data_IF_017182656566
#
_entry.id   IF_017182656566
#
_cell.length_a   1.000
_cell.length_b   1.000
_cell.length_c   1.000
_cell.angle_alpha   90.00
_cell.angle_beta   90.00
_cell.angle_gamma   90.00
#
_symmetry.space_group_name_H-M   'P 1'
#
loop_
_entity.id
_entity.type
_entity.pdbx_description
1 polymer ?
#
# COMPACT_ATOMS: atom_id res chain seq x y z
N UNK A 1 14.55 31.91 6.04
CA UNK A 1 14.59 30.98 5.75
C UNK A 1 14.46 29.56 6.84
N UNK A 2 13.60 29.04 7.18
CA UNK A 2 12.94 28.08 8.22
C UNK A 2 14.17 27.59 7.87
N UNK A 3 14.65 27.05 8.96
CA UNK A 3 15.64 25.81 9.67
C UNK A 3 15.79 24.37 8.61
N UNK A 4 16.03 23.76 7.55
CA UNK A 4 15.36 22.72 7.24
C UNK A 4 15.73 21.74 8.28
N UNK A 5 14.89 20.65 8.56
CA UNK A 5 14.52 19.92 9.75
C UNK A 5 15.26 18.93 8.81
N UNK A 6 16.25 18.22 9.51
CA UNK A 6 17.29 17.04 9.32
C UNK A 6 16.75 15.97 9.47
N UNK A 7 16.78 14.63 8.73
CA UNK A 7 15.75 13.56 9.17
C UNK A 7 16.89 12.44 8.99
N UNK A 8 17.20 11.34 9.45
CA UNK A 8 18.06 9.93 9.24
C UNK A 8 17.56 9.65 7.81
N UNK A 9 15.70 9.28 7.75
CA UNK A 9 15.21 8.90 6.83
C UNK A 9 14.12 9.62 6.85
N UNK A 10 14.45 10.20 5.42
CA UNK A 10 13.19 10.62 4.07
C UNK A 10 12.40 9.76 3.58
N UNK A 11 10.97 9.56 3.81
CA UNK A 11 9.84 8.63 3.00
C UNK A 11 9.06 9.38 1.93
N UNK A 12 9.23 9.18 0.60
CA UNK A 12 8.45 9.37 -0.09
C UNK A 12 7.00 8.76 -0.80
N UNK A 13 6.15 9.33 -0.04
CA UNK A 13 4.53 8.04 0.01
C UNK A 13 4.05 7.52 1.09
N UNK A 14 3.14 7.75 1.46
CA UNK A 14 2.60 6.93 2.87
C UNK A 14 1.74 5.95 2.91
N UNK A 15 1.47 5.36 1.73
CA UNK A 15 1.23 4.05 1.36
C UNK A 15 1.81 2.82 2.04
N UNK A 16 1.00 1.42 1.57
CA UNK A 16 1.23 0.84 2.36
C UNK A 16 2.59 0.56 2.49
N UNK A 17 3.69 0.50 1.18
CA UNK A 17 4.83 0.20 1.41
C UNK A 17 6.00 1.53 2.17
N UNK A 18 5.37 2.85 1.90
CA UNK A 18 6.21 3.78 2.80
C UNK A 18 5.79 3.58 4.12
N UNK A 19 4.44 3.34 4.60
CA UNK A 19 4.65 3.44 5.81
C UNK A 19 5.15 1.93 6.73
N UNK A 20 5.16 0.70 6.14
CA UNK A 20 5.88 -0.30 7.04
C UNK A 20 7.60 -0.02 6.63
N UNK A 21 7.96 0.94 5.55
CA UNK A 21 9.02 1.00 5.66
C UNK A 21 9.72 2.40 6.92
N UNK A 22 8.89 3.27 7.22
CA UNK A 22 8.74 4.00 8.49
C UNK A 22 8.66 3.18 9.88
N UNK A 23 7.71 2.16 9.49
CA UNK A 23 7.47 1.44 10.99
C UNK A 23 9.12 0.77 10.83
N UNK A 24 9.08 -0.18 9.96
CA UNK A 24 10.61 -0.87 10.17
C UNK A 24 11.63 -0.28 10.52
N UNK A 25 12.10 0.73 10.25
CA UNK A 25 12.83 1.82 10.75
C UNK A 25 12.76 2.27 11.90
N UNK A 26 11.54 2.68 12.63
CA UNK A 26 11.53 2.84 14.32
C UNK A 26 11.57 1.59 15.19
N UNK A 27 11.11 0.24 14.70
CA UNK A 27 10.94 -1.06 15.27
C UNK A 27 12.33 -1.07 15.64
N UNK A 28 13.36 -1.43 14.12
CA UNK A 28 14.79 -1.73 14.56
C UNK A 28 15.56 -0.61 15.31
N UNK A 29 15.41 0.93 14.95
CA UNK A 29 16.19 2.13 15.94
C UNK A 29 15.13 2.72 16.06
N UNK A 30 14.19 2.91 17.17
CA UNK A 30 13.83 4.12 18.33
C UNK A 30 14.01 5.45 17.72
N UNK A 31 15.57 5.82 17.86
CA UNK A 31 16.40 6.54 18.19
C UNK A 31 15.91 7.38 16.74
N UNK A 32 16.22 6.82 15.37
CA UNK A 32 15.56 7.42 14.08
C UNK A 32 15.02 8.63 13.78
N UNK A 33 15.26 9.58 13.15
CA UNK A 33 14.18 10.04 13.23
C UNK A 33 13.98 10.19 11.49
N UNK A 34 13.04 9.75 11.43
CA UNK A 34 11.99 9.17 10.36
C UNK A 34 10.79 10.21 9.74
N UNK A 35 11.02 11.21 8.37
CA UNK A 35 9.90 11.50 7.97
C UNK A 35 9.09 10.80 7.25
N UNK A 36 7.80 10.79 6.93
CA UNK A 36 7.17 10.51 5.75
C UNK A 36 6.16 11.47 5.24
N UNK A 37 6.21 11.55 3.76
CA UNK A 37 5.74 12.27 2.98
C UNK A 37 4.49 12.17 2.01
N UNK A 38 3.41 12.71 2.00
CA UNK A 38 1.95 12.32 0.85
C UNK A 38 1.77 13.16 0.73
N UNK A 39 1.51 13.49 -0.88
CA UNK A 39 0.54 13.90 -1.41
C UNK A 39 -1.09 13.83 -1.60
N UNK A 40 -1.51 13.25 -0.61
CA UNK A 40 -3.19 12.86 0.25
C UNK A 40 -3.19 13.26 1.61
N UNK A 41 -4.32 13.46 1.56
CA UNK A 41 -4.96 13.30 3.16
C UNK A 41 -5.39 11.95 3.84
N UNK A 42 -5.01 11.75 4.60
CA UNK A 42 -5.72 10.19 4.70
C UNK A 42 -6.69 10.40 6.07
N UNK A 43 -7.83 9.49 6.12
CA UNK A 43 -7.52 8.21 4.86
C UNK A 43 -7.94 8.79 3.44
N UNK A 44 -7.49 7.85 2.65
CA UNK A 44 -7.64 8.29 1.15
C UNK A 44 -7.66 6.78 0.65
N UNK A 45 -8.81 6.77 -0.35
CA UNK A 45 -8.94 5.38 -1.36
C UNK A 45 -7.60 5.28 -2.49
N UNK A 46 -7.27 3.77 -2.58
CA UNK A 46 -6.74 3.22 -3.84
C UNK A 46 -7.10 2.46 -4.20
N UNK A 47 -7.35 2.84 -5.86
CA UNK A 47 -7.98 1.26 -6.72
C UNK A 47 -6.74 -0.05 -5.88
N UNK A 48 -7.36 -1.03 -5.80
CA UNK A 48 -7.26 -2.38 -5.28
C UNK A 48 -7.99 -3.64 -5.39
N UNK A 49 -7.50 -4.70 -5.54
CA UNK A 49 -9.13 -5.94 -5.10
C UNK A 49 -8.87 -5.92 -3.62
N UNK A 50 -8.68 -5.28 -2.82
CA UNK A 50 -8.88 -5.23 -1.30
C UNK A 50 -8.05 -6.31 -0.51
N UNK A 51 -7.72 -7.72 -1.61
CA UNK A 51 -7.55 -8.94 -0.69
C UNK A 51 -6.01 -8.69 0.02
N UNK A 52 -6.16 -9.52 1.07
CA UNK A 52 -5.23 -9.22 1.81
C UNK A 52 -4.58 -10.80 2.24
N UNK A 53 -3.67 -11.73 1.52
CA UNK A 53 -3.07 -12.87 1.48
C UNK A 53 -2.23 -13.52 2.45
N UNK A 54 -2.19 -13.71 3.06
CA UNK A 54 -0.51 -15.49 3.78
C UNK A 54 0.58 -13.80 3.76
N UNK A 55 1.78 -13.93 2.69
CA UNK A 55 2.29 -12.85 2.46
C UNK A 55 2.51 -11.71 2.98
N UNK A 56 1.07 -11.13 2.98
CA UNK A 56 0.89 -9.78 3.87
C UNK A 56 0.71 -9.79 5.17
N UNK A 57 -0.36 -10.39 5.99
CA UNK A 57 -0.27 -11.41 6.93
C UNK A 57 1.32 -11.61 7.51
N UNK A 58 2.19 -12.13 7.18
CA UNK A 58 3.24 -12.56 7.13
C UNK A 58 4.28 -11.79 7.45
N UNK A 59 4.16 -10.73 6.69
CA UNK A 59 4.96 -9.72 6.65
C UNK A 59 4.92 -8.54 7.70
N UNK A 60 3.11 -8.61 8.30
CA UNK A 60 2.57 -8.07 9.63
C UNK A 60 3.50 -8.77 10.48
N UNK A 61 3.07 -10.38 10.52
CA UNK A 61 3.29 -10.44 11.76
C UNK A 61 5.04 -10.43 12.55
N UNK A 62 5.72 -10.54 11.43
CA UNK A 62 7.24 -10.40 11.68
C UNK A 62 7.63 -9.07 12.18
N UNK A 63 6.50 -8.17 12.30
CA UNK A 63 7.02 -6.96 12.63
C UNK A 63 5.94 -6.75 13.70
N UNK A 64 5.37 -7.49 14.63
CA UNK A 64 4.39 -7.67 15.64
C UNK A 64 2.91 -6.40 14.93
N UNK A 65 2.69 -6.65 14.13
CA UNK A 65 1.90 -5.68 13.64
C UNK A 65 0.37 -6.11 13.11
N UNK A 66 -0.20 -7.43 13.48
CA UNK A 66 -0.93 -8.30 13.12
C UNK A 66 -2.17 -7.51 13.63
N UNK A 67 -2.13 -7.21 14.74
CA UNK A 67 -3.07 -6.44 15.57
C UNK A 67 -4.16 -5.69 14.63
N UNK A 68 -3.37 -4.95 13.62
CA UNK A 68 -4.29 -3.99 12.23
C UNK A 68 -5.50 -4.70 11.57
N UNK A 69 -5.05 -6.05 11.51
CA UNK A 69 -6.10 -6.95 11.15
C UNK A 69 -7.07 -7.78 11.97
N UNK A 70 -7.11 -7.26 13.48
CA UNK A 70 -7.98 -7.72 14.69
C UNK A 70 -9.79 -7.31 14.36
N UNK A 71 -10.61 -7.93 14.81
CA UNK A 71 -11.73 -8.05 14.03
C UNK A 71 -12.25 -8.11 12.58
N UNK A 72 -11.15 -8.15 11.47
CA UNK A 72 -11.93 -8.47 10.57
C UNK A 72 -11.99 -9.48 10.46
N UNK A 73 -13.35 -9.78 9.30
CA UNK A 73 -13.85 -11.13 9.45
C UNK A 73 -12.51 -11.94 7.68
N UNK A 74 -12.45 -13.03 8.58
CA UNK A 74 -11.51 -14.02 7.09
C UNK A 74 -12.40 -14.50 6.21
N UNK A 75 -11.51 -14.43 4.84
CA UNK A 75 -12.41 -15.11 3.83
C UNK A 75 -12.80 -16.69 3.79
N UNK A 76 -13.74 -17.41 4.01
CA UNK A 76 -13.91 -18.59 4.03
C UNK A 76 -13.93 -19.50 2.81
N UNK A 77 -14.20 -18.90 1.81
CA UNK A 77 -14.15 -19.64 0.77
C UNK A 77 -13.52 -18.74 -0.79
N UNK A 78 -13.09 -19.65 -1.76
CA UNK A 78 -12.63 -18.42 -2.82
C UNK A 78 -12.90 -19.52 -4.13
N UNK A 79 -13.60 -18.75 -5.47
CA UNK A 79 -13.97 -19.54 -6.36
C UNK A 79 -13.38 -18.55 -7.46
N UNK A 80 -12.80 -19.89 -8.28
CA UNK A 80 -12.21 -19.41 -9.27
C UNK A 80 -12.67 -20.14 -10.84
N UNK A 81 -13.20 -18.93 -11.60
CA UNK A 81 -14.13 -19.03 -13.09
C UNK A 81 -13.09 -19.40 -13.94
N UNK A 82 -13.03 -20.39 -14.87
CA UNK A 82 -12.34 -20.37 -15.72
C UNK A 82 -13.36 -19.96 -17.30
N UNK A 83 -12.45 -20.54 -18.87
CA UNK A 83 -13.95 -20.08 -19.75
C UNK A 83 -14.36 -21.14 -19.45
N UNK A 84 -15.69 -20.66 -20.55
CA UNK A 84 -16.89 -21.61 -19.69
C UNK A 84 -17.89 -21.41 -18.79
N UNK A 85 -17.45 -20.37 -17.93
CA UNK A 85 -17.62 -20.14 -16.57
C UNK A 85 -17.87 -21.89 -15.97
N UNK A 86 -16.58 -22.44 -15.83
CA UNK A 86 -16.20 -23.51 -15.20
C UNK A 86 -15.80 -23.31 -14.00
N UNK A 87 -16.17 -23.40 -13.21
CA UNK A 87 -15.71 -22.72 -11.34
C UNK A 87 -15.31 -23.94 -10.89
N UNK A 88 -14.01 -23.79 -10.23
CA UNK A 88 -13.61 -24.59 -8.78
C UNK A 88 -13.98 -23.69 -7.63
N UNK A 89 -14.22 -24.15 -6.60
CA UNK A 89 -14.46 -23.72 -5.55
C UNK A 89 -13.60 -24.13 -3.99
N UNK A 90 -13.08 -23.66 -3.28
CA UNK A 90 -11.90 -23.79 -1.91
C UNK A 90 -12.75 -23.07 -1.21
N UNK A 91 -12.52 -24.20 -0.23
CA UNK A 91 -12.91 -23.45 1.12
C UNK A 91 -11.86 -23.63 2.12
N UNK A 92 -11.49 -22.41 2.85
CA UNK A 92 -10.09 -21.86 3.33
C UNK A 92 -10.24 -22.66 4.85
N UNK A 93 -11.78 -23.42 5.39
CA UNK A 93 -11.02 -23.86 6.59
C UNK A 93 -10.75 -25.91 6.49
N UNK A 94 -10.98 -26.20 5.16
CA UNK A 94 -10.42 -27.52 5.30
C UNK A 94 -9.07 -27.65 4.52
N UNK A 95 -8.62 -26.51 4.06
CA UNK A 95 -6.91 -26.73 3.82
C UNK A 95 -6.27 -27.23 5.69
N UNK A 96 -5.00 -27.97 4.65
CA UNK A 96 -4.18 -28.65 6.69
C UNK A 96 -3.45 -27.62 6.90
N UNK A 97 -2.95 -26.60 6.26
CA UNK A 97 -2.34 -25.12 6.69
C UNK A 97 -3.62 -23.83 7.08
N UNK A 98 -3.96 -24.08 7.81
CA UNK A 98 -5.02 -22.36 7.68
C UNK A 98 -4.39 -21.79 8.03
N UNK A 99 -3.49 -21.22 8.08
CA UNK A 99 -2.25 -19.91 8.87
C UNK A 99 -1.50 -19.30 7.29
N UNK A 100 -1.63 -20.46 6.29
CA UNK A 100 -1.04 -20.13 5.40
C UNK A 100 -2.07 -20.25 4.31
N UNK A 101 -2.82 -19.81 4.50
CA UNK A 101 -4.61 -19.89 3.91
C UNK A 101 -5.35 -18.83 3.95
N UNK A 102 -4.90 -17.73 5.41
CA UNK A 102 -6.16 -17.05 5.66
C UNK A 102 -5.72 -15.87 4.78
N UNK A 103 -6.85 -15.19 4.31
CA UNK A 103 -7.56 -13.82 3.52
C UNK A 103 -8.27 -13.53 4.09
N UNK A 104 -7.86 -11.94 4.14
CA UNK A 104 -9.15 -11.08 4.31
C UNK A 104 -9.49 -10.18 3.05
N UNK A 105 -10.40 -9.20 3.17
CA UNK A 105 -10.46 -8.39 2.68
C UNK A 105 -11.10 -6.83 2.99
N UNK A 106 -9.78 -5.89 3.42
CA UNK A 106 -10.23 -4.79 3.65
C UNK A 106 -9.80 -3.92 2.72
N UNK A 107 -11.53 -2.57 2.81
CA UNK A 107 -11.03 -1.85 2.06
C UNK A 107 -9.57 -0.16 1.99
N UNK A 108 -9.32 -0.59 1.18
CA UNK A 108 -7.80 0.23 0.94
C UNK A 108 -7.90 2.13 1.80
N UNK A 109 -9.14 2.32 1.93
CA UNK A 109 -9.23 3.35 2.69
C UNK A 109 -8.47 3.42 3.98
N UNK A 110 -9.25 2.09 4.92
CA UNK A 110 -9.10 1.47 6.19
C UNK A 110 -7.66 0.75 6.04
N UNK A 111 -7.43 -0.38 5.20
CA UNK A 111 -5.94 -0.61 5.52
C UNK A 111 -4.83 0.40 5.25
N UNK A 112 -4.85 1.02 4.46
CA UNK A 112 -3.60 2.25 4.60
C UNK A 112 -3.82 3.32 5.33
N UNK A 113 -4.91 3.47 5.82
CA UNK A 113 -5.09 4.60 7.01
C UNK A 113 -4.81 3.73 8.51
N UNK A 114 -5.17 2.63 8.76
CA UNK A 114 -4.45 2.13 9.50
C UNK A 114 -3.00 1.51 9.66
N UNK A 115 -2.12 1.34 8.47
CA UNK A 115 -0.88 0.90 9.03
C UNK A 115 -0.38 2.31 8.75
N UNK A 116 -0.68 3.64 8.20
CA UNK A 116 -0.08 5.10 8.22
C UNK A 116 -0.41 5.24 10.18
N UNK A 117 -1.64 5.16 10.54
CA UNK A 117 -1.72 5.48 11.59
C UNK A 117 -0.50 4.48 12.78
N UNK A 118 -0.53 3.39 12.33
CA UNK A 118 0.45 2.37 13.47
C UNK A 118 2.27 3.49 13.49
N UNK A 119 2.69 3.63 12.01
CA UNK A 119 3.34 4.36 11.72
C UNK A 119 3.37 6.00 12.05
N UNK A 120 2.65 6.99 12.42
CA UNK A 120 2.27 7.49 13.08
C UNK A 120 2.40 7.48 15.29
N UNK A 121 2.46 6.27 15.61
CA UNK A 121 2.33 6.10 17.11
C UNK A 121 3.66 5.74 17.38
N UNK A 122 4.55 5.29 16.30
CA UNK A 122 5.93 5.25 16.83
C UNK A 122 6.72 6.05 16.52
N UNK A 123 6.33 7.14 16.78
CA UNK A 123 6.94 8.75 16.56
C UNK A 123 7.59 8.99 15.19
N UNK A 124 6.69 8.70 14.06
CA UNK A 124 7.56 8.76 12.94
C UNK A 124 6.81 10.15 12.06
N UNK A 125 7.46 11.31 11.98
CA UNK A 125 7.14 12.71 11.65
C UNK A 125 6.45 12.72 10.61
N UNK A 126 4.82 12.96 10.40
CA UNK A 126 4.15 12.80 9.25
C UNK A 126 3.60 14.78 8.38
N UNK A 127 3.97 14.04 7.08
CA UNK A 127 3.34 15.07 6.24
C UNK A 127 2.30 15.12 5.23
N UNK A 128 1.15 15.30 5.63
CA UNK A 128 -0.02 15.09 4.77
C UNK A 128 -0.20 16.27 3.89
N UNK A 129 -0.51 15.98 2.45
CA UNK A 129 -0.74 17.46 1.53
C UNK A 129 0.37 17.49 1.01
N UNK A 130 1.89 16.84 1.02
CA UNK A 130 3.18 17.41 0.67
C UNK A 130 3.38 16.78 -0.40
N UNK A 131 3.40 17.53 -1.63
CA UNK A 131 3.87 16.58 -2.99
C UNK A 131 5.09 16.84 -3.32
N UNK A 132 6.31 15.76 -3.56
CA UNK A 132 7.34 15.72 -3.81
C UNK A 132 7.83 16.38 -5.33
N UNK A 133 8.49 17.14 -4.71
CA UNK A 133 8.78 17.99 -6.07
C UNK A 133 10.42 17.51 -6.96
N UNK A 134 10.68 17.37 -6.50
CA UNK A 134 12.83 17.01 -6.99
C UNK A 134 13.33 16.61 -5.46
N UNK A 135 14.48 16.23 -5.66
CA UNK A 135 15.75 16.14 -4.80
C UNK A 135 17.35 17.37 -5.65
N UNK A 136 18.32 16.82 -4.45
CA UNK A 136 19.08 17.70 -5.00
C UNK A 136 20.49 16.55 -3.77
N UNK A 137 21.23 15.88 -4.08
CA UNK A 137 22.43 15.74 -3.56
C UNK A 137 23.38 16.86 -2.99
N UNK A 138 23.90 16.55 -2.23
CA UNK A 138 24.84 17.88 -1.85
C UNK A 138 26.32 17.30 -1.45
N UNK A 139 27.42 18.20 -1.36
CA UNK A 139 28.48 17.92 -1.22
C UNK A 139 28.60 16.60 -0.21
N UNK A 140 28.51 17.10 0.48
CA UNK A 140 28.59 16.06 1.78
C UNK A 140 27.29 14.83 1.98
N UNK A 141 27.20 14.64 1.45
CA UNK A 141 26.48 13.26 0.97
C UNK A 141 24.60 13.34 1.27
N UNK A 142 24.35 14.37 1.76
CA UNK A 142 23.06 14.20 2.17
C UNK A 142 22.44 14.95 0.98
N UNK A 143 21.10 14.63 1.27
CA UNK A 143 20.11 14.88 0.20
C UNK A 143 18.88 16.07 0.48
N UNK A 144 19.21 17.17 -0.53
CA UNK A 144 17.92 18.08 -0.09
C UNK A 144 16.44 17.80 -0.52
N UNK A 145 15.28 17.35 0.19
CA UNK A 145 14.40 17.00 -0.75
C UNK A 145 13.33 18.01 -0.98
N UNK A 146 12.36 18.01 -1.65
CA UNK A 146 11.78 19.38 -1.95
C UNK A 146 10.00 19.05 -2.27
N UNK A 147 9.59 19.82 -1.40
CA UNK A 147 8.21 19.34 -1.59
C UNK A 147 7.18 20.78 -2.01
N UNK A 148 6.20 20.64 -2.28
CA UNK A 148 4.62 21.69 -2.63
C UNK A 148 4.12 21.03 -1.40
N UNK A 149 3.37 22.09 -0.55
CA UNK A 149 2.40 21.69 0.21
C UNK A 149 1.22 22.26 -0.23
N UNK A 150 0.02 21.89 0.26
CA UNK A 150 -1.59 21.91 0.07
C UNK A 150 -1.22 23.65 -0.35
N UNK A 151 -0.86 24.56 0.41
CA UNK A 151 -0.74 26.13 -0.08
C UNK A 151 -0.31 26.64 -1.11
N UNK A 152 0.71 25.38 -1.75
CA UNK A 152 1.63 25.45 -2.87
C UNK A 152 2.85 25.95 -2.63
N UNK A 153 3.27 26.28 -1.65
CA UNK A 153 4.61 26.60 -1.17
C UNK A 153 5.40 25.57 -1.29
N UNK A 154 6.61 25.98 -1.44
CA UNK A 154 8.00 24.59 -1.61
C UNK A 154 8.32 24.96 -0.06
N UNK A 155 8.73 24.10 0.39
CA UNK A 155 9.30 23.34 1.45
C UNK A 155 10.42 22.00 1.28
N UNK A 156 11.66 22.53 1.71
CA UNK A 156 13.12 21.69 1.57
C UNK A 156 13.37 21.09 2.65
N UNK A 157 13.85 19.69 2.85
CA UNK A 157 14.09 19.14 3.95
C UNK A 157 14.99 18.38 3.82
N UNK A 158 16.11 18.05 4.76
CA UNK A 158 17.63 17.53 4.74
C UNK A 158 17.56 16.39 4.85
N UNK A 159 17.84 14.97 4.73
CA UNK A 159 18.43 13.48 5.02
C UNK A 159 19.66 13.36 4.36
N UNK A 160 19.78 12.20 5.36
CA UNK A 160 20.82 10.72 4.75
C UNK A 160 20.46 9.90 3.79
N UNK A 161 19.29 9.41 3.87
CA UNK A 161 18.71 8.58 3.23
C UNK A 161 17.56 9.31 2.79
N UNK A 162 17.48 8.66 1.20
CA UNK A 162 15.80 8.83 0.82
C UNK A 162 15.57 7.81 -0.40
N UNK A 163 14.38 7.56 0.59
CA UNK A 163 13.23 6.27 0.38
C UNK A 163 12.06 6.52 -1.08
N UNK A 164 11.88 5.83 -1.64
CA UNK A 164 10.97 6.43 -3.03
C UNK A 164 9.79 5.59 -2.64
N UNK A 165 8.64 5.67 -2.08
CA UNK A 165 7.08 4.42 -1.99
C UNK A 165 6.46 5.33 -2.55
N UNK A 166 6.62 6.08 -3.40
CA UNK A 166 5.55 7.14 -4.11
C UNK A 166 4.75 6.04 -5.43
N UNK A 167 4.58 4.91 -5.24
CA UNK A 167 3.51 4.04 -5.83
C UNK A 167 4.21 3.81 -7.63
N UNK A 168 3.12 3.15 -8.74
CA UNK A 168 3.55 2.80 -9.76
C UNK A 168 4.15 3.64 -10.69
N UNK A 169 3.25 4.91 -10.16
CA UNK A 169 4.18 6.06 -11.30
C UNK A 169 5.35 7.10 -10.73
N UNK A 170 5.60 6.44 -9.98
CA UNK A 170 7.12 7.06 -8.76
C UNK A 170 8.13 8.01 -10.15
N UNK A 171 7.77 10.08 -9.20
CA UNK A 171 8.53 10.35 -9.66
C UNK A 171 10.20 10.35 -8.58
N UNK A 172 10.14 9.98 -7.95
CA UNK A 172 11.62 9.54 -7.58
C UNK A 172 12.16 8.73 -8.36
N UNK A 173 11.66 7.52 -8.70
CA UNK A 173 12.22 6.68 -10.00
C UNK A 173 12.83 7.43 -10.64
N UNK A 174 12.44 8.33 -11.51
CA UNK A 174 11.86 9.40 -12.80
C UNK A 174 13.13 9.97 -12.07
N UNK A 175 13.23 10.61 -11.64
CA UNK A 175 14.54 11.42 -10.69
C UNK A 175 15.92 11.33 -11.08
N UNK A 176 15.95 9.78 -10.34
CA UNK A 176 16.81 8.93 -10.18
C UNK A 176 17.19 7.98 -11.66
N UNK A 177 16.56 8.85 -12.98
CA UNK A 177 17.01 7.97 -14.04
C UNK A 177 16.87 6.75 -14.08
N UNK A 178 15.98 6.18 -13.05
CA UNK A 178 15.79 4.36 -13.48
C UNK A 178 14.77 4.16 -14.20
N UNK A 179 15.13 2.79 -14.45
CA UNK A 179 14.33 2.05 -15.76
C UNK A 179 13.07 2.40 -15.82
N UNK A 180 12.16 2.51 -16.75
CA UNK A 180 10.48 2.42 -16.60
C UNK A 180 10.40 0.79 -16.83
N UNK A 181 9.36 0.54 -15.83
CA UNK A 181 8.99 -0.34 -16.81
C UNK A 181 8.33 -0.33 -17.96
N UNK A 182 8.50 -1.52 -18.47
CA UNK A 182 8.46 -1.76 -19.88
C UNK A 182 6.21 -1.71 -19.98
N UNK A 183 5.69 -1.45 -21.46
CA UNK A 183 4.62 -1.75 -21.18
C UNK A 183 4.10 -2.75 -20.85
N UNK A 184 4.31 -3.65 -21.35
CA UNK A 184 3.70 -4.90 -21.09
C UNK A 184 4.07 -5.59 -20.27
N UNK A 185 4.62 -4.65 -18.81
CA UNK A 185 4.68 -4.91 -17.42
C UNK A 185 3.66 -3.69 -16.46
N UNK A 186 2.74 -3.21 -17.57
CA UNK A 186 1.61 -2.44 -17.23
C UNK A 186 0.60 -3.21 -17.16
N UNK A 187 -0.62 -2.92 -15.83
CA UNK A 187 -1.39 -3.61 -15.74
C UNK A 187 -2.67 -1.94 -15.61
N UNK A 188 -3.80 -1.86 -15.70
CA UNK A 188 -4.54 -1.31 -15.31
C UNK A 188 -5.81 -1.48 -14.94
N UNK A 189 -6.35 -1.29 -13.56
CA UNK A 189 -7.09 -2.02 -12.80
C UNK A 189 -8.09 -1.22 -12.51
N UNK A 190 -9.81 -1.25 -12.88
CA UNK A 190 -10.69 -0.71 -12.34
C UNK A 190 -11.39 -1.34 -11.52
N UNK A 191 -11.89 -0.46 -10.24
CA UNK A 191 -12.49 -1.13 -9.40
C UNK A 191 -14.31 -0.19 -9.16
N UNK A 192 -15.08 -0.99 -8.78
CA UNK A 192 -16.21 -0.85 -8.44
C UNK A 192 -16.76 -1.05 -7.00
N UNK A 193 -17.77 -0.14 -5.95
CA UNK A 193 -18.71 -0.77 -5.37
C UNK A 193 -19.77 -1.19 -6.21
N UNK A 194 -20.77 -1.83 -6.04
CA UNK A 194 -21.54 -2.35 -6.40
C UNK A 194 -22.60 -2.52 -5.25
N UNK A 195 -23.42 -1.92 -4.83
CA UNK A 195 -24.80 -2.21 -4.29
C UNK A 195 -25.73 -3.24 -4.90
N UNK A 196 -26.33 -4.50 -4.38
CA UNK A 196 -26.82 -5.28 -5.05
C UNK A 196 -28.16 -5.77 -4.12
N UNK A 197 -29.45 -6.00 -4.90
CA UNK A 197 -30.46 -6.39 -3.78
C UNK A 197 -30.22 -7.90 -3.69
N UNK A 198 -29.94 -8.81 -4.51
CA UNK A 198 -29.35 -10.36 -4.45
C UNK A 198 -27.82 -10.56 -4.10
N UNK A 199 -27.38 -9.59 -3.62
CA UNK A 199 -25.88 -10.19 -3.43
C UNK A 199 -25.41 -11.51 -3.07
N UNK A 200 -26.31 -11.87 -1.69
CA UNK A 200 -26.13 -13.33 -0.88
C UNK A 200 -26.35 -14.10 -1.96
N UNK A 201 -27.50 -13.85 -3.50
CA UNK A 201 -27.87 -15.02 -3.77
C UNK A 201 -26.53 -15.49 -4.85
N UNK A 202 -25.85 -14.55 -5.48
CA UNK A 202 -25.26 -14.62 -6.31
C UNK A 202 -23.29 -14.79 -5.31
N UNK A 203 -23.08 -14.50 -4.23
CA UNK A 203 -22.01 -14.72 -3.36
C UNK A 203 -22.22 -14.86 -2.23
N UNK A 204 -21.97 -16.02 -1.81
CA UNK A 204 -22.08 -16.73 -0.24
C UNK A 204 -21.32 -15.76 0.10
N UNK A 205 -21.55 -15.39 1.95
CA UNK A 205 -20.76 -14.54 2.82
C UNK A 205 -19.56 -15.10 2.62
N UNK A 206 -18.46 -13.67 2.72
CA UNK A 206 -17.19 -13.64 3.03
C UNK A 206 -15.93 -14.58 1.77
N UNK A 207 -16.60 -14.60 0.83
CA UNK A 207 -16.27 -15.16 -0.14
C UNK A 207 -15.53 -14.44 -1.53
N UNK A 208 -14.45 -14.89 -2.15
CA UNK A 208 -13.78 -14.02 -3.32
C UNK A 208 -14.08 -14.78 -4.27
N UNK A 209 -14.36 -14.20 -5.16
CA UNK A 209 -14.19 -14.67 -6.89
C UNK A 209 -13.39 -14.13 -7.64
N UNK A 210 -12.65 -15.03 -8.31
CA UNK A 210 -11.84 -14.37 -9.51
C UNK A 210 -12.46 -15.34 -10.66
N UNK A 211 -12.46 -14.50 -12.07
CA UNK A 211 -12.73 -14.99 -13.05
C UNK A 211 -11.56 -14.58 -14.22
N UNK A 212 -11.34 -15.80 -15.06
CA UNK A 212 -9.96 -15.69 -15.80
C UNK A 212 -10.18 -15.45 -17.14
N UNK A 213 -9.76 -14.51 -17.87
CA UNK A 213 -10.43 -14.45 -19.19
C UNK A 213 -11.80 -14.34 -19.72
N UNK A 214 -12.07 -12.75 -18.92
CA UNK A 214 -12.92 -12.01 -19.21
C UNK A 214 -12.22 -11.24 -20.39
N UNK A 215 -12.77 -11.30 -21.75
CA UNK A 215 -12.58 -10.27 -22.64
C UNK A 215 -11.37 -9.89 -22.98
N UNK A 216 -10.50 -9.96 -22.23
CA UNK A 216 -9.02 -9.31 -22.36
C UNK A 216 -8.74 -10.29 -22.30
N UNK A 217 -7.43 -10.65 -23.40
CA UNK A 217 -6.46 -11.22 -23.85
C UNK A 217 -5.31 -11.61 -22.38
N UNK A 218 -5.28 -10.79 -21.58
CA UNK A 218 -3.92 -10.71 -20.06
C UNK A 218 -4.70 -10.48 -19.17
N UNK A 219 -6.16 -10.47 -18.92
CA UNK A 219 -6.94 -9.75 -17.82
C UNK A 219 -7.72 -10.71 -16.79
N UNK A 220 -8.27 -10.53 -15.60
CA UNK A 220 -8.95 -11.17 -15.00
C UNK A 220 -9.82 -10.06 -14.20
N UNK A 221 -11.06 -10.55 -13.76
CA UNK A 221 -12.13 -9.52 -12.76
C UNK A 221 -11.57 -10.15 -11.14
N UNK A 222 -12.62 -9.86 -10.26
CA UNK A 222 -12.80 -9.98 -9.65
C UNK A 222 -13.48 -9.12 -8.50
N UNK A 223 -14.28 -10.26 -7.51
CA UNK A 223 -15.96 -10.18 -6.64
C UNK A 223 -15.84 -10.51 -5.03
#
# INVERSE_FOLDING_TARGET
MKHSETYDVLIVGAGPAGANTAISYKKLNPELKVGIFDKAIFPRDKSCGDAIGPGVISALKRFGNEHILEDEPEVISTTLYGPKNIGIQNYIPEVQNKEDSVVYVIPRVDLDNRIFNLAKSLEVDSFEGYRYSGFEKNLDESINVSFKNSSGENETFRTTLLVGADGANSRVRKDLNLNQNKDWHKAIAIRAYIDSPNYLDIFKERSLMFEINVSADKGYAWA
#
